data_IF_040176465451
#
_entry.id   IF_040176465451
#
_cell.length_a   1.000
_cell.length_b   1.000
_cell.length_c   1.000
_cell.angle_alpha   90.00
_cell.angle_beta   90.00
_cell.angle_gamma   90.00
#
_symmetry.space_group_name_H-M   'P 1'
#
loop_
_entity.id
_entity.type
_entity.pdbx_description
1 polymer ?
#
# COMPACT_ATOMS: atom_id res chain seq x y z
N UNK A 1 5.93 17.47 -12.06
CA UNK A 1 6.50 16.43 -12.62
C UNK A 1 7.26 15.79 -11.56
N UNK A 2 7.20 14.31 -11.57
CA UNK A 2 7.83 13.42 -10.81
C UNK A 2 9.29 13.05 -11.92
N UNK A 3 10.48 13.27 -10.84
CA UNK A 3 11.99 12.17 -11.80
C UNK A 3 11.43 11.21 -10.74
N UNK A 4 12.69 10.63 -11.58
CA UNK A 4 13.77 9.25 -10.90
C UNK A 4 14.71 9.86 -9.56
N UNK A 5 14.97 10.83 -9.56
CA UNK A 5 16.23 11.63 -8.23
C UNK A 5 15.38 11.06 -7.13
N UNK A 6 15.57 10.60 -6.46
CA UNK A 6 15.63 10.51 -4.68
C UNK A 6 14.47 9.45 -4.35
N UNK A 7 14.03 8.59 -5.55
CA UNK A 7 13.36 7.14 -5.68
C UNK A 7 14.14 6.46 -4.43
N UNK A 8 13.56 5.32 -3.25
CA UNK A 8 13.94 4.77 -3.00
C UNK A 8 13.38 3.44 -3.13
N UNK A 9 13.77 2.14 -3.20
CA UNK A 9 13.31 0.91 -3.05
C UNK A 9 11.82 0.84 -1.95
N UNK A 10 10.84 0.33 -2.55
CA UNK A 10 9.66 0.14 -1.69
C UNK A 10 10.61 -1.00 -0.84
N UNK A 11 11.36 -1.84 -1.05
CA UNK A 11 11.58 -2.95 0.34
C UNK A 11 12.46 -1.92 1.65
N UNK A 12 12.77 -0.71 1.53
CA UNK A 12 13.55 0.17 2.27
C UNK A 12 12.49 0.92 3.21
N UNK A 13 10.83 1.12 2.95
CA UNK A 13 9.71 1.18 3.04
C UNK A 13 9.47 1.31 4.85
N UNK A 14 9.42 -0.10 5.14
CA UNK A 14 9.09 -0.80 6.23
C UNK A 14 9.99 -0.28 7.30
N UNK A 15 11.43 0.04 6.97
CA UNK A 15 12.56 0.52 8.14
C UNK A 15 12.42 1.85 8.06
N UNK A 16 11.68 2.65 6.94
CA UNK A 16 11.38 4.20 7.23
C UNK A 16 11.12 4.45 7.84
N UNK A 17 9.38 3.70 7.83
CA UNK A 17 8.47 4.20 8.33
C UNK A 17 8.26 4.02 9.63
N UNK A 18 8.99 3.36 10.44
CA UNK A 18 9.63 2.80 11.73
C UNK A 18 9.41 3.25 12.60
N UNK A 19 8.53 3.71 13.81
CA UNK A 19 8.51 4.39 14.73
C UNK A 19 7.42 5.82 14.45
N UNK A 20 7.01 5.64 12.89
CA UNK A 20 6.32 7.40 12.88
C UNK A 20 5.07 7.20 12.17
N UNK A 21 4.30 7.93 12.53
CA UNK A 21 2.88 7.68 11.63
C UNK A 21 2.67 8.02 10.40
N UNK A 22 3.42 8.88 9.61
CA UNK A 22 3.33 9.33 8.49
C UNK A 22 4.50 9.24 8.25
N UNK A 23 5.44 9.39 6.68
CA UNK A 23 6.43 9.59 5.55
C UNK A 23 5.87 10.04 4.28
N UNK A 24 6.75 11.49 3.61
CA UNK A 24 6.44 11.73 2.65
C UNK A 24 7.81 11.24 2.20
N UNK A 25 7.91 10.51 1.06
CA UNK A 25 8.41 9.85 0.53
C UNK A 25 8.16 9.54 -0.96
N UNK A 26 9.01 9.26 -2.03
CA UNK A 26 9.16 9.10 -3.25
C UNK A 26 9.68 7.22 -3.27
N UNK A 27 9.00 5.97 -3.76
CA UNK A 27 9.11 4.79 -3.84
C UNK A 27 9.50 4.47 -5.39
N UNK A 28 10.34 3.37 -5.87
CA UNK A 28 10.51 2.53 -6.88
C UNK A 28 10.25 1.26 -6.26
N UNK A 29 9.42 0.45 -7.27
CA UNK A 29 8.79 -0.63 -6.85
C UNK A 29 8.03 -1.16 -8.25
N UNK A 30 8.50 -2.99 -8.41
CA UNK A 30 7.12 -3.66 -8.88
C UNK A 30 5.95 -3.63 -8.84
N UNK A 31 4.65 -3.15 -9.85
CA UNK A 31 3.55 -3.77 -9.54
C UNK A 31 3.03 -4.70 -9.11
N UNK A 32 2.64 -4.92 -8.13
CA UNK A 32 1.85 -6.80 -7.70
C UNK A 32 0.51 -6.88 -8.70
N UNK A 33 -0.19 -5.65 -8.02
CA UNK A 33 -1.72 -5.78 -9.01
C UNK A 33 -2.17 -4.13 -8.59
N UNK A 34 -2.56 -4.29 -10.14
CA UNK A 34 -3.67 -2.89 -10.48
C UNK A 34 -5.03 -3.59 -10.34
N UNK A 35 -6.00 -1.95 -9.64
CA UNK A 35 -7.32 -2.43 -9.77
C UNK A 35 -7.48 -2.83 -11.53
N UNK A 36 -8.56 -3.85 -11.59
CA UNK A 36 -8.78 -4.03 -12.68
C UNK A 36 -10.11 -3.69 -13.34
N UNK A 37 -10.91 -2.91 -12.07
CA UNK A 37 -12.27 -2.21 -13.09
C UNK A 37 -11.72 -0.74 -13.35
N UNK A 38 -10.58 -0.26 -13.00
CA UNK A 38 -10.57 1.31 -13.30
C UNK A 38 -9.27 1.77 -13.40
N UNK A 39 -8.17 1.35 -12.94
CA UNK A 39 -7.08 1.06 -12.67
C UNK A 39 -6.67 2.66 -11.30
N UNK A 40 -7.55 2.44 -10.59
CA UNK A 40 -7.72 3.56 -9.73
C UNK A 40 -6.90 3.29 -8.20
N UNK A 41 -6.47 2.08 -7.99
CA UNK A 41 -5.23 1.66 -6.86
C UNK A 41 -4.42 0.95 -7.42
N UNK A 42 -3.14 0.76 -6.92
CA UNK A 42 -1.96 -0.55 -7.29
C UNK A 42 -1.53 -0.62 -5.62
N UNK A 43 -1.17 -1.93 -5.46
CA UNK A 43 -0.52 -2.63 -4.77
C UNK A 43 1.07 -2.94 -4.94
N UNK A 44 1.42 -3.42 -3.77
CA UNK A 44 3.36 -3.93 -3.73
C UNK A 44 3.21 -4.49 -2.49
N UNK A 45 4.26 -5.52 -2.39
CA UNK A 45 4.82 -6.42 -1.57
C UNK A 45 5.91 -5.33 -0.89
N UNK A 46 5.83 -5.46 0.37
CA UNK A 46 6.80 -5.18 1.03
C UNK A 46 7.37 -6.12 2.03
N UNK A 47 8.67 -5.51 2.39
CA UNK A 47 9.65 -6.95 2.77
C UNK A 47 9.38 -7.19 4.39
N UNK A 48 8.21 -6.68 4.95
CA UNK A 48 7.29 -7.35 6.34
C UNK A 48 6.73 -8.60 5.05
N UNK A 49 6.83 -9.19 4.47
CA UNK A 49 5.71 -10.14 3.46
C UNK A 49 4.14 -9.51 3.76
N UNK A 50 3.83 -8.27 4.17
CA UNK A 50 2.98 -7.52 3.40
C UNK A 50 2.93 -7.04 2.43
N UNK A 51 1.43 -6.79 2.18
CA UNK A 51 0.88 -6.14 0.80
C UNK A 51 0.29 -4.66 1.06
N UNK A 52 0.98 -3.70 0.33
CA UNK A 52 0.82 -2.37 0.51
C UNK A 52 -0.41 -1.48 -0.51
N UNK A 53 -1.22 -0.89 -0.35
CA UNK A 53 -2.03 -0.30 -1.51
C UNK A 53 -1.82 0.93 -1.09
N UNK A 54 -1.85 1.05 -2.73
CA UNK A 54 -1.57 2.49 -2.93
C UNK A 54 -2.93 3.51 -3.83
N UNK A 55 -3.42 4.23 -3.26
CA UNK A 55 -4.84 4.69 -4.07
C UNK A 55 -4.07 6.50 -4.22
N UNK A 56 -4.77 6.83 -5.72
CA UNK A 56 -4.38 7.98 -5.96
C UNK A 56 -5.13 9.20 -5.72
N UNK A 57 -4.08 10.23 -4.81
CA UNK A 57 -4.98 11.24 -4.33
C UNK A 57 -6.28 11.89 -5.34
N UNK A 58 -6.93 12.85 -4.74
CA UNK A 58 -8.46 13.26 -5.59
C UNK A 58 -8.75 12.31 -6.55
N UNK A 59 -8.21 10.73 -6.72
CA UNK A 59 -8.72 10.11 -8.43
C UNK A 59 -8.01 11.00 -9.33
N UNK A 60 -7.09 11.67 -9.00
CA UNK A 60 -6.61 12.76 -10.26
C UNK A 60 -5.96 11.82 -11.48
N UNK A 61 -6.14 10.64 -11.07
CA UNK A 61 -5.30 9.85 -12.15
C UNK A 61 -5.05 8.01 -11.70
N UNK A 62 -5.34 7.33 -13.45
CA UNK A 62 -5.19 5.85 -13.34
C UNK A 62 -4.37 5.19 -13.91
N UNK A 63 -3.55 4.07 -13.57
CA UNK A 63 -3.04 2.61 -14.15
C UNK A 63 -3.64 2.32 -15.56
N UNK A 64 -2.92 1.95 -15.95
CA UNK A 64 -3.07 1.07 -17.46
C UNK A 64 -3.48 -0.20 -16.52
N UNK A 65 -4.43 -0.83 -17.48
CA UNK A 65 -4.83 -1.94 -16.82
C UNK A 65 -3.57 -3.32 -16.65
N UNK A 66 -3.13 -3.11 -17.83
CA UNK A 66 -1.73 -3.75 -18.23
C UNK A 66 -0.78 -4.00 -17.62
N UNK A 67 -0.67 -3.13 -16.67
CA UNK A 67 0.77 -2.71 -15.61
C UNK A 67 1.23 -4.01 -14.18
N UNK A 68 0.23 -4.82 -14.74
CA UNK A 68 0.88 -5.89 -13.45
C UNK A 68 2.26 -6.07 -13.94
N UNK A 69 3.18 -5.96 -12.92
CA UNK A 69 4.52 -6.18 -13.09
C UNK A 69 5.33 -5.09 -13.84
N UNK A 70 4.87 -3.80 -14.18
CA UNK A 70 5.97 -3.42 -14.36
C UNK A 70 6.42 -2.25 -13.32
N UNK A 71 7.71 -1.67 -13.54
CA UNK A 71 8.01 -0.70 -12.58
C UNK A 71 8.01 0.62 -12.57
N UNK A 72 7.78 1.05 -11.63
CA UNK A 72 7.22 2.36 -11.78
C UNK A 72 7.50 2.73 -10.57
N UNK A 73 7.89 4.53 -10.71
CA UNK A 73 7.95 5.56 -9.55
C UNK A 73 6.72 5.98 -9.19
N UNK A 74 6.33 6.24 -8.16
CA UNK A 74 6.07 7.03 -7.15
C UNK A 74 6.07 7.68 -6.13
N UNK A 75 5.74 9.28 -5.93
CA UNK A 75 5.32 9.97 -4.70
C UNK A 75 4.43 10.31 -3.98
N UNK A 76 4.63 10.43 -2.70
CA UNK A 76 2.99 10.77 -2.07
C UNK A 76 3.46 10.37 -0.38
N UNK A 77 2.60 10.32 0.33
CA UNK A 77 2.61 9.78 1.73
C UNK A 77 1.87 8.24 2.32
N UNK A 78 2.74 7.85 2.79
CA UNK A 78 3.20 6.70 3.56
C UNK A 78 2.37 6.81 4.81
N UNK A 79 1.00 6.09 5.27
CA UNK A 79 0.75 6.48 6.59
C UNK A 79 0.61 4.70 6.99
N UNK A 80 0.49 4.93 8.35
CA UNK A 80 0.44 3.28 9.60
C UNK A 80 -0.94 3.52 9.66
N UNK A 81 -1.45 2.50 9.50
CA UNK A 81 -2.84 2.59 9.89
C UNK A 81 -3.02 1.06 10.99
N UNK A 82 -3.66 1.69 12.00
CA UNK A 82 -3.76 0.73 13.23
C UNK A 82 -5.31 0.68 13.21
N UNK A 83 -5.27 -0.82 13.11
CA UNK A 83 -6.82 -1.79 13.27
C UNK A 83 -7.22 -2.13 14.60
N UNK A 84 -7.48 -1.52 15.77
CA UNK A 84 -7.47 -2.07 16.80
C UNK A 84 -8.07 -3.28 17.04
N UNK A 85 -8.09 -4.12 18.06
CA UNK A 85 -8.59 -5.88 18.63
C UNK A 85 -9.89 -5.64 18.37
N UNK A 86 -10.55 -4.53 19.00
CA UNK A 86 -12.34 -4.78 19.13
C UNK A 86 -12.77 -4.25 17.80
N UNK A 87 -11.80 -3.18 16.65
CA UNK A 87 -12.39 -3.34 15.63
C UNK A 87 -12.52 -5.03 14.45
N UNK A 88 -11.12 -5.19 15.16
CA UNK A 88 -10.90 -6.64 13.91
C UNK A 88 -11.57 -7.63 14.50
N UNK A 89 -12.02 -7.79 15.74
CA UNK A 89 -13.16 -8.78 16.32
C UNK A 89 -14.28 -8.47 15.34
N UNK A 90 -14.71 -7.42 15.79
CA UNK A 90 -16.32 -7.03 15.06
C UNK A 90 -16.06 -7.49 13.29
N UNK A 91 -15.00 -7.08 12.75
CA UNK A 91 -14.99 -7.27 11.39
C UNK A 91 -15.19 -9.09 11.32
N UNK A 92 -14.61 -10.18 12.50
CA UNK A 92 -14.24 -11.26 12.32
C UNK A 92 -15.80 -11.88 12.71
N UNK A 93 -16.15 -11.01 13.31
CA UNK A 93 -17.95 -11.31 13.71
C UNK A 93 -18.91 -11.02 12.24
N UNK A 94 -19.02 -10.38 11.56
CA UNK A 94 -19.57 -9.51 10.10
C UNK A 94 -19.26 -10.39 9.32
N UNK A 95 -17.87 -11.45 9.21
CA UNK A 95 -17.60 -12.31 8.13
C UNK A 95 -17.81 -13.22 8.46
N UNK A 96 -18.53 -13.94 9.62
CA UNK A 96 -18.96 -14.74 10.01
C UNK A 96 -18.10 -15.98 10.83
N UNK A 97 -17.01 -15.60 11.18
CA UNK A 97 -15.68 -16.15 11.86
C UNK A 97 -16.24 -17.26 13.48
N UNK A 98 -15.66 -18.27 13.85
CA UNK A 98 -16.36 -19.05 15.51
C UNK A 98 -15.88 -18.22 15.92
N UNK A 99 -16.14 -18.26 16.94
CA UNK A 99 -16.15 -17.66 18.47
C UNK A 99 -14.41 -17.78 18.47
N UNK A 100 -13.74 -18.85 18.61
CA UNK A 100 -12.35 -19.25 19.06
C UNK A 100 -11.81 -18.37 17.76
N UNK A 101 -11.78 -18.34 17.11
CA UNK A 101 -11.12 -17.52 15.61
C UNK A 101 -11.04 -15.93 16.24
N UNK A 102 -12.02 -15.87 16.60
CA UNK A 102 -12.31 -13.74 17.08
C UNK A 102 -12.19 -13.76 18.62
N UNK A 103 -11.47 -14.50 19.41
CA UNK A 103 -10.74 -14.59 20.68
C UNK A 103 -9.47 -14.44 20.43
N UNK A 104 -9.18 -15.39 19.31
CA UNK A 104 -7.46 -15.73 18.86
C UNK A 104 -7.25 -14.10 18.67
N UNK A 105 -8.31 -13.31 17.99
CA UNK A 105 -7.56 -11.87 17.63
C UNK A 105 -6.76 -11.43 19.02
N UNK A 106 -5.69 -10.81 19.61
CA UNK A 106 -5.23 -10.37 20.58
C UNK A 106 -4.33 -9.30 20.66
N UNK A 107 -4.15 -8.95 19.12
CA UNK A 107 -3.23 -7.89 19.00
C UNK A 107 -4.17 -6.85 17.84
N UNK A 108 -3.24 -5.87 17.70
CA UNK A 108 -4.12 -4.50 16.57
C UNK A 108 -3.21 -5.64 15.82
N UNK A 109 -3.63 -5.09 14.44
CA UNK A 109 -3.25 -4.72 12.87
C UNK A 109 -2.52 -3.63 13.03
N UNK A 110 -1.22 -3.79 12.24
CA UNK A 110 -0.79 -2.52 11.27
C UNK A 110 -0.22 -2.74 10.06
N UNK A 111 -1.18 -1.80 9.66
CA UNK A 111 -0.95 -1.82 7.99
C UNK A 111 -0.30 -0.54 7.31
N UNK A 112 0.70 -1.03 6.29
CA UNK A 112 1.51 0.65 5.33
C UNK A 112 0.12 0.34 4.72
N UNK A 113 -0.33 1.81 4.23
CA UNK A 113 -0.73 2.75 3.37
C UNK A 113 -0.58 3.59 2.70
N UNK A 114 -0.38 3.73 1.29
CA UNK A 114 -0.16 5.00 0.32
C UNK A 114 -1.01 5.86 -0.02
N UNK A 115 -0.99 7.04 -0.14
CA UNK A 115 -1.33 8.32 -1.21
C UNK A 115 -0.54 8.45 -1.53
N UNK A 116 -0.64 8.92 -3.34
CA UNK A 116 0.28 9.14 -4.38
C UNK A 116 -0.67 10.69 -5.01
N UNK A 117 0.66 11.01 -4.90
CA UNK A 117 0.12 12.30 -5.98
C UNK A 117 0.73 12.34 -7.49
N UNK A 118 1.87 11.57 -7.60
CA UNK A 118 2.35 11.34 -8.75
C UNK A 118 3.00 9.51 -8.85
N UNK A 119 2.89 9.62 -9.87
CA UNK A 119 3.24 7.87 -10.69
C UNK A 119 3.89 8.76 -12.24
N UNK A 120 5.41 7.61 -12.06
CA UNK A 120 6.08 7.34 -13.27
C UNK A 120 6.27 6.21 -13.61
N UNK A 121 5.45 6.02 -14.76
CA UNK A 121 5.92 4.63 -15.30
C UNK A 121 7.06 3.94 -15.78
N UNK A 122 8.27 3.41 -15.69
CA UNK A 122 9.66 3.23 -16.81
C UNK A 122 9.35 2.40 -17.94
N UNK A 123 9.65 3.28 -18.88
CA UNK A 123 9.50 2.87 -20.39
C UNK A 123 10.39 1.49 -20.46
N UNK A 124 9.57 0.45 -20.72
CA UNK A 124 9.90 -1.02 -20.97
C UNK A 124 10.53 -0.39 -22.55
N UNK A 125 11.93 -0.85 -22.47
CA UNK A 125 12.75 -0.10 -24.53
C UNK A 125 12.57 -2.10 -24.91
#
# INVERSE_FOLDING_TARGET
TISVEGAMPISDLVQQIEGKDSLKVKLTGNIEEVCQKKGCWMTFALANGNSMRVKFKDYDFFMPLNSNGQEVIFEGMAYREVTPVNELRHYAEDAGRTPEEIEAITEPEVAITFEANGVLMRKMN
#
